data_IF_933612198018
#
_entry.id   IF_933612198018
#
_cell.length_a   1.000
_cell.length_b   1.000
_cell.length_c   1.000
_cell.angle_alpha   90.00
_cell.angle_beta   90.00
_cell.angle_gamma   90.00
#
_symmetry.space_group_name_H-M   'P 1'
#
loop_
_entity.id
_entity.type
_entity.pdbx_description
1 polymer ?
#
# COMPACT_ATOMS: atom_id res chain seq x y z
N UNK A 1 62.48 -58.77 51.86
CA UNK A 1 62.03 -59.55 52.42
C UNK A 1 59.89 -59.15 52.28
N UNK A 2 59.64 -59.43 50.85
CA UNK A 2 58.09 -60.15 51.26
C UNK A 2 57.41 -59.25 51.76
N UNK A 3 56.27 -59.01 50.91
CA UNK A 3 55.03 -59.92 50.19
C UNK A 3 54.08 -60.59 51.14
N UNK A 4 52.74 -60.44 50.88
CA UNK A 4 51.54 -61.50 50.87
C UNK A 4 50.15 -60.18 50.94
N UNK A 5 49.70 -60.01 50.65
CA UNK A 5 48.31 -60.86 49.41
C UNK A 5 47.12 -60.80 50.25
N UNK A 6 46.23 -60.88 49.68
CA UNK A 6 45.02 -61.28 49.57
C UNK A 6 43.82 -61.61 50.87
N UNK A 7 42.48 -62.08 50.87
CA UNK A 7 41.73 -62.15 49.50
C UNK A 7 40.13 -61.66 50.19
N UNK A 8 38.84 -61.51 48.71
CA UNK A 8 38.10 -61.75 48.58
C UNK A 8 36.68 -61.71 49.52
N UNK A 9 35.75 -61.09 49.11
CA UNK A 9 34.62 -61.38 48.57
C UNK A 9 33.73 -62.14 49.08
N UNK A 10 32.59 -62.24 49.75
CA UNK A 10 31.67 -63.32 50.09
C UNK A 10 29.93 -62.54 50.60
N UNK A 11 29.38 -62.40 49.82
CA UNK A 11 27.51 -62.54 50.60
C UNK A 11 26.84 -62.03 51.76
N UNK A 12 25.99 -60.61 50.95
CA UNK A 12 24.50 -61.19 50.76
C UNK A 12 24.11 -61.43 51.98
N UNK A 13 23.26 -60.41 53.09
CA UNK A 13 21.36 -60.45 53.11
C UNK A 13 21.17 -60.33 54.45
N UNK A 14 20.28 -58.76 53.93
CA UNK A 14 18.87 -58.56 54.68
C UNK A 14 19.07 -57.92 56.39
N UNK A 15 19.41 -56.64 56.79
CA UNK A 15 17.83 -55.89 56.92
C UNK A 15 18.07 -54.62 57.13
N UNK A 16 17.33 -53.27 56.66
CA UNK A 16 16.61 -51.96 57.27
C UNK A 16 17.83 -51.30 57.38
N UNK A 17 17.68 -49.94 56.46
CA UNK A 17 17.57 -48.52 57.38
C UNK A 17 16.68 -47.62 56.24
N UNK A 18 15.71 -47.06 56.16
CA UNK A 18 14.79 -45.97 55.61
C UNK A 18 15.70 -45.11 54.63
N UNK A 19 15.62 -44.78 53.49
CA UNK A 19 15.47 -43.93 52.72
C UNK A 19 14.05 -42.45 52.52
N UNK A 20 14.29 -41.60 52.46
CA UNK A 20 13.59 -40.67 52.82
C UNK A 20 13.56 -40.37 51.44
N UNK A 21 12.29 -40.92 50.64
CA UNK A 21 11.91 -40.18 49.42
C UNK A 21 11.49 -38.81 49.41
N UNK A 22 12.38 -37.68 49.06
CA UNK A 22 12.34 -36.70 49.24
C UNK A 22 11.84 -36.19 47.40
N UNK A 23 10.35 -36.39 46.98
CA UNK A 23 9.84 -35.89 45.72
C UNK A 23 9.78 -34.18 45.50
N UNK A 24 11.55 -33.97 45.22
CA UNK A 24 11.28 -32.73 44.71
C UNK A 24 10.72 -32.52 43.70
N UNK A 25 9.17 -31.75 43.78
CA UNK A 25 8.37 -30.82 42.67
C UNK A 25 9.57 -30.03 41.98
N UNK A 26 9.52 -30.45 41.15
CA UNK A 26 10.63 -29.17 40.43
C UNK A 26 9.40 -28.76 39.83
N UNK A 27 8.78 -27.38 40.26
CA UNK A 27 7.65 -26.90 40.02
C UNK A 27 8.61 -26.19 38.44
N UNK A 28 7.89 -26.48 37.84
CA UNK A 28 8.02 -25.84 35.92
C UNK A 28 7.31 -24.39 36.46
N UNK A 29 7.84 -23.58 36.94
CA UNK A 29 7.61 -21.95 36.53
C UNK A 29 7.45 -21.74 35.31
N UNK A 30 6.09 -22.10 34.60
CA UNK A 30 5.70 -21.46 33.18
C UNK A 30 5.70 -20.10 33.33
N UNK A 31 6.86 -19.58 32.89
CA UNK A 31 6.83 -17.88 32.80
C UNK A 31 5.40 -17.68 32.06
N UNK A 32 4.82 -16.84 32.06
CA UNK A 32 3.83 -16.49 31.43
C UNK A 32 4.43 -15.88 30.02
N UNK A 33 3.69 -16.26 28.40
CA UNK A 33 4.41 -16.07 27.39
C UNK A 33 3.77 -14.99 27.65
N UNK A 34 5.16 -13.68 27.87
CA UNK A 34 4.81 -12.21 27.52
C UNK A 34 3.77 -12.10 25.86
N UNK A 35 2.83 -11.56 26.02
CA UNK A 35 2.46 -11.38 24.31
C UNK A 35 2.36 -10.52 24.91
N UNK A 36 2.45 -9.05 23.80
CA UNK A 36 2.85 -8.04 24.04
C UNK A 36 1.52 -7.18 23.76
N UNK A 37 0.44 -7.77 24.08
CA UNK A 37 -1.00 -7.43 24.15
C UNK A 37 -1.66 -9.16 24.52
N UNK A 38 -2.02 -8.71 25.94
CA UNK A 38 -2.99 -9.65 26.91
C UNK A 38 -4.96 -9.04 26.09
N UNK A 39 -4.76 -8.58 26.11
CA UNK A 39 -5.98 -7.49 25.49
C UNK A 39 -5.90 -6.44 24.16
N UNK A 40 -6.77 -6.41 23.49
CA UNK A 40 -6.29 -5.52 22.56
C UNK A 40 -7.10 -3.93 22.90
N UNK A 41 -7.12 -2.85 22.23
CA UNK A 41 -7.38 -1.56 22.51
C UNK A 41 -8.56 -1.71 21.86
N UNK A 42 -10.17 -1.53 22.08
CA UNK A 42 -10.87 -1.44 21.96
C UNK A 42 -11.33 -0.28 20.14
N UNK A 43 -11.19 -1.20 19.08
CA UNK A 43 -11.24 -0.02 18.12
C UNK A 43 -9.87 0.23 17.54
N UNK A 44 -8.84 -0.24 17.63
CA UNK A 44 -7.42 -0.61 17.22
C UNK A 44 -7.51 -1.37 15.64
N UNK A 45 -6.58 -0.57 15.19
CA UNK A 45 -6.25 -1.16 13.96
C UNK A 45 -5.56 -2.51 13.98
N UNK A 46 -5.56 -3.67 12.92
CA UNK A 46 -4.77 -4.90 13.08
C UNK A 46 -4.50 -5.08 12.10
N UNK A 47 -3.37 -5.27 11.03
CA UNK A 47 -2.52 -5.57 9.75
C UNK A 47 -2.59 -7.01 9.76
N UNK A 48 -2.66 -8.11 9.30
CA UNK A 48 -2.73 -9.68 8.98
C UNK A 48 -2.61 -9.87 8.01
N UNK A 49 -1.63 -10.75 7.41
CA UNK A 49 -0.93 -11.25 6.59
C UNK A 49 -2.16 -13.14 6.50
N UNK A 50 -2.90 -13.16 7.49
CA UNK A 50 -3.52 -14.62 7.72
C UNK A 50 -5.00 -14.17 6.77
N UNK A 51 -5.70 -14.94 6.15
CA UNK A 51 -6.78 -14.59 5.57
C UNK A 51 -8.19 -14.90 6.08
N UNK A 52 -7.80 -14.64 7.42
CA UNK A 52 -8.99 -14.19 8.22
C UNK A 52 -8.64 -12.99 9.84
N UNK A 53 -9.53 -12.60 10.46
CA UNK A 53 -9.59 -11.70 11.78
C UNK A 53 -9.36 -12.51 12.34
N UNK A 54 -8.62 -12.60 13.61
CA UNK A 54 -9.06 -13.38 14.83
C UNK A 54 -10.73 -13.15 15.71
N UNK A 55 -10.56 -13.98 16.59
CA UNK A 55 -11.52 -13.82 17.14
C UNK A 55 -11.67 -12.52 18.34
N UNK A 56 -12.91 -11.63 18.20
CA UNK A 56 -12.80 -10.49 18.92
C UNK A 56 -12.23 -9.54 17.55
N UNK A 57 -12.23 -9.77 16.51
CA UNK A 57 -11.77 -8.65 15.38
C UNK A 57 -12.26 -8.82 14.42
N UNK A 58 -13.11 -8.19 13.03
CA UNK A 58 -13.80 -7.88 12.12
C UNK A 58 -13.10 -7.25 11.31
N UNK A 59 -13.28 -7.47 10.24
CA UNK A 59 -12.60 -6.34 8.87
C UNK A 59 -13.05 -5.14 8.83
N UNK A 60 -11.92 -4.32 8.94
CA UNK A 60 -12.28 -2.85 8.34
C UNK A 60 -12.58 -2.78 6.77
N UNK A 61 -13.67 -3.45 6.43
CA UNK A 61 -14.27 -2.85 5.12
C UNK A 61 -15.82 -2.23 4.86
N UNK A 62 -16.13 -1.09 5.72
CA UNK A 62 -17.20 -0.23 5.61
C UNK A 62 -18.17 -1.03 5.74
N UNK A 63 -18.09 -2.37 6.92
CA UNK A 63 -19.31 -2.68 7.35
C UNK A 63 -20.17 -1.99 7.79
N UNK A 64 -21.87 -2.19 8.05
CA UNK A 64 -22.74 -1.63 8.89
C UNK A 64 -22.69 -2.53 10.12
N UNK A 65 -22.68 -1.97 11.65
CA UNK A 65 -22.58 -2.80 12.64
C UNK A 65 -23.73 -2.38 13.47
N UNK A 66 -24.71 -3.21 13.81
CA UNK A 66 -25.69 -2.60 14.91
C UNK A 66 -25.16 -1.88 16.17
N UNK A 67 -25.79 -0.39 16.54
CA UNK A 67 -25.47 0.31 17.65
C UNK A 67 -25.85 -0.22 19.03
N UNK A 68 -27.17 -1.13 19.32
CA UNK A 68 -27.59 -1.91 20.07
C UNK A 68 -26.81 -3.28 20.64
N UNK A 69 -26.06 -3.62 19.94
CA UNK A 69 -25.18 -4.67 20.10
C UNK A 69 -23.75 -4.46 20.23
N UNK A 70 -23.08 -3.30 20.25
CA UNK A 70 -21.62 -2.68 19.79
C UNK A 70 -21.70 -1.23 20.38
N UNK A 71 -22.31 -1.22 21.56
CA UNK A 71 -22.78 0.38 22.36
C UNK A 71 -21.17 1.16 22.72
N UNK A 72 -20.18 -0.48 23.05
CA UNK A 72 -18.99 0.58 23.67
C UNK A 72 -17.99 0.81 22.14
N UNK A 73 -17.89 0.54 21.07
CA UNK A 73 -17.33 0.28 20.31
C UNK A 73 -17.77 1.69 19.56
N UNK A 74 -19.49 1.72 19.17
CA UNK A 74 -20.55 3.12 18.73
C UNK A 74 -19.43 4.63 19.31
N UNK A 75 -19.50 4.26 20.97
CA UNK A 75 -18.89 5.74 21.62
C UNK A 75 -17.48 5.79 21.31
N UNK A 76 -16.83 5.16 20.60
CA UNK A 76 -15.39 5.61 20.48
C UNK A 76 -15.62 6.17 18.83
N UNK A 77 -15.97 5.38 17.41
CA UNK A 77 -16.42 5.36 16.39
C UNK A 77 -17.50 6.65 16.07
N UNK A 78 -18.06 6.28 16.56
CA UNK A 78 -19.70 7.29 16.33
C UNK A 78 -19.82 6.98 14.95
N UNK A 79 -20.70 7.58 14.13
CA UNK A 79 -21.10 8.00 12.97
C UNK A 79 -19.61 8.17 11.92
N UNK A 80 -18.45 8.14 12.21
CA UNK A 80 -17.22 9.11 11.52
C UNK A 80 -17.10 8.09 10.00
N UNK A 81 -17.60 7.23 10.27
CA UNK A 81 -17.58 6.35 8.71
C UNK A 81 -18.39 6.04 7.94
N UNK A 82 -19.74 6.64 8.72
CA UNK A 82 -21.04 6.03 7.89
C UNK A 82 -22.13 5.69 9.00
N UNK A 83 -23.12 5.23 8.68
CA UNK A 83 -24.44 4.68 9.39
C UNK A 83 -25.08 5.82 9.79
N UNK A 84 -26.51 5.69 10.11
CA UNK A 84 -27.66 6.68 10.91
C UNK A 84 -27.34 7.21 12.31
N UNK A 85 -26.63 6.26 12.95
CA UNK A 85 -25.86 6.75 14.07
C UNK A 85 -27.28 6.38 15.01
N UNK A 86 -28.03 6.01 14.92
CA UNK A 86 -29.23 5.26 15.65
C UNK A 86 -29.37 3.49 15.89
N UNK A 87 -29.75 3.58 14.31
CA UNK A 87 -29.43 1.59 14.52
C UNK A 87 -28.16 1.17 14.38
N UNK A 88 -27.49 1.73 13.74
CA UNK A 88 -26.66 1.21 12.89
C UNK A 88 -24.99 2.28 12.44
N UNK A 89 -24.19 1.96 12.63
CA UNK A 89 -22.74 2.50 12.26
C UNK A 89 -21.83 1.74 11.24
N UNK A 90 -20.92 2.63 10.80
CA UNK A 90 -20.36 2.12 9.98
C UNK A 90 -18.65 1.75 10.53
N UNK A 91 -18.04 0.85 10.27
CA UNK A 91 -16.48 0.49 10.11
C UNK A 91 -15.95 1.72 9.22
N UNK A 92 -14.40 1.51 9.37
CA UNK A 92 -13.48 2.00 8.46
C UNK A 92 -13.56 0.96 7.17
N UNK A 93 -13.93 1.64 5.89
CA UNK A 93 -13.28 0.69 4.74
C UNK A 93 -11.63 0.77 4.25
N UNK A 94 -10.78 -0.21 4.77
CA UNK A 94 -9.49 0.25 4.54
C UNK A 94 -9.56 -0.51 3.29
N UNK A 95 -10.29 -1.16 2.08
CA UNK A 95 -10.33 -1.97 1.00
C UNK A 95 -9.70 -1.28 0.02
N UNK A 96 -8.92 -1.35 -1.39
CA UNK A 96 -7.86 -0.58 -1.77
C UNK A 96 -7.29 0.85 -1.50
N UNK A 97 -7.25 0.78 -0.43
CA UNK A 97 -7.03 2.07 0.34
C UNK A 97 -5.59 2.15 1.43
N UNK A 98 -4.71 3.28 1.23
CA UNK A 98 -3.30 3.35 2.41
C UNK A 98 -4.03 4.27 3.65
N UNK A 99 -3.72 3.63 5.15
CA UNK A 99 -4.55 4.86 5.88
C UNK A 99 -3.39 5.59 5.87
N UNK A 100 -3.86 6.90 6.33
CA UNK A 100 -2.61 8.55 6.45
C UNK A 100 -3.34 8.80 7.68
N UNK A 101 -2.68 9.56 8.29
CA UNK A 101 -2.95 10.10 9.81
C UNK A 101 -3.40 11.49 9.39
N UNK A 102 -4.46 11.12 10.63
CA UNK A 102 -4.94 12.52 10.09
C UNK A 102 -4.37 14.21 10.54
N UNK A 103 -4.84 15.26 10.20
CA UNK A 103 -4.40 16.39 10.57
C UNK A 103 -3.43 16.83 9.52
N UNK A 104 -2.57 17.77 9.81
CA UNK A 104 -1.73 18.70 8.81
C UNK A 104 -0.51 18.46 9.27
N UNK A 105 0.54 17.93 8.74
CA UNK A 105 1.96 17.96 8.54
C UNK A 105 2.22 19.44 7.98
N UNK A 106 3.35 19.85 9.01
CA UNK A 106 4.08 21.04 8.01
C UNK A 106 4.20 21.29 6.27
N UNK A 107 3.58 22.12 5.83
CA UNK A 107 3.80 22.10 4.71
C UNK A 107 2.31 21.09 3.60
N UNK A 108 1.55 20.39 4.89
CA UNK A 108 0.54 19.87 3.85
C UNK A 108 -1.01 19.83 4.65
N UNK A 109 -1.57 19.81 3.37
CA UNK A 109 -3.20 19.97 3.81
C UNK A 109 -3.90 19.00 5.12
N UNK A 110 -4.99 19.86 5.66
CA UNK A 110 -5.58 18.94 7.35
C UNK A 110 -6.02 18.27 6.61
N UNK A 111 -6.32 16.84 6.95
CA UNK A 111 -7.14 15.55 6.64
C UNK A 111 -8.03 15.34 8.29
N UNK A 112 -9.35 14.99 7.56
CA UNK A 112 -10.12 14.88 8.65
C UNK A 112 -10.06 13.68 9.10
N UNK A 113 -10.71 13.34 10.13
CA UNK A 113 -10.65 11.72 10.15
C UNK A 113 -11.73 10.97 9.71
N UNK A 114 -11.66 9.72 8.95
CA UNK A 114 -13.04 9.23 8.11
C UNK A 114 -12.72 9.88 6.73
N UNK A 115 -12.08 10.97 6.29
CA UNK A 115 -12.26 11.56 5.20
C UNK A 115 -11.35 10.36 4.08
N UNK A 116 -12.40 10.58 3.08
CA UNK A 116 -12.12 9.70 1.70
C UNK A 116 -10.99 10.49 0.51
N UNK A 117 -9.96 10.19 0.14
CA UNK A 117 -8.90 10.55 -1.09
C UNK A 117 -8.32 9.72 -1.48
N UNK A 118 -7.58 10.31 -2.55
CA UNK A 118 -7.14 9.68 -3.76
C UNK A 118 -7.99 8.87 -4.91
N UNK A 119 -7.33 8.42 -5.84
CA UNK A 119 -8.22 7.66 -7.08
C UNK A 119 -7.11 6.53 -7.67
N UNK A 120 -7.63 4.96 -7.74
CA UNK A 120 -6.56 4.03 -8.31
C UNK A 120 -6.45 4.24 -9.84
N UNK A 121 -7.21 5.60 -10.29
CA UNK A 121 -6.87 5.47 -11.83
C UNK A 121 -7.32 6.98 -12.32
N UNK A 122 -6.30 7.80 -12.67
CA UNK A 122 -6.85 9.21 -13.57
C UNK A 122 -6.43 9.04 -15.02
N UNK A 123 -7.72 10.23 -15.76
CA UNK A 123 -7.77 9.84 -16.57
C UNK A 123 -6.48 11.33 -16.95
N UNK A 124 -6.26 11.07 -17.77
CA UNK A 124 -5.01 12.02 -18.63
C UNK A 124 -5.55 13.12 -19.42
N UNK A 125 -5.95 14.03 -19.61
CA UNK A 125 -6.70 15.17 -19.92
C UNK A 125 -5.91 16.32 -20.66
N UNK A 126 -6.12 17.11 -21.24
CA UNK A 126 -5.04 18.16 -21.47
C UNK A 126 -4.55 19.14 -20.49
N UNK A 127 -5.50 19.42 -19.69
CA UNK A 127 -5.29 20.05 -18.16
C UNK A 127 -4.53 19.57 -17.44
N UNK A 128 -4.10 18.70 -17.34
CA UNK A 128 -3.82 17.89 -16.52
C UNK A 128 -2.04 16.99 -17.41
N UNK A 129 -1.67 18.04 -18.38
CA UNK A 129 -0.52 17.40 -18.55
C UNK A 129 0.35 18.47 -18.52
N UNK A 130 1.60 18.67 -19.15
CA UNK A 130 2.74 19.64 -19.21
C UNK A 130 2.02 20.17 -20.60
N UNK A 131 1.91 21.74 -20.66
CA UNK A 131 1.96 22.33 -21.65
C UNK A 131 3.14 21.75 -23.12
N UNK A 132 2.68 21.59 -24.04
CA UNK A 132 3.38 21.28 -25.06
C UNK A 132 2.54 21.03 -26.68
N UNK A 133 3.93 21.84 -27.77
CA UNK A 133 2.86 21.78 -28.67
C UNK A 133 4.14 21.38 -29.73
N UNK A 134 3.64 20.85 -30.84
CA UNK A 134 4.83 20.78 -31.68
C UNK A 134 4.59 21.44 -33.41
N UNK A 135 5.35 22.26 -33.33
CA UNK A 135 5.22 23.41 -34.75
C UNK A 135 6.39 22.78 -35.72
N UNK A 136 5.78 22.31 -36.35
CA UNK A 136 6.10 22.17 -37.96
C UNK A 136 5.49 23.41 -38.83
N UNK A 137 6.72 24.00 -38.51
CA UNK A 137 7.22 25.37 -39.69
C UNK A 137 7.68 24.89 -41.13
N UNK A 138 7.31 24.40 -42.46
CA UNK A 138 8.05 23.87 -43.35
C UNK A 138 7.59 25.22 -44.50
N UNK A 139 8.54 24.94 -44.70
CA UNK A 139 8.54 26.82 -45.90
C UNK A 139 9.37 26.21 -47.39
N UNK A 140 8.63 26.38 -48.47
CA UNK A 140 8.92 25.93 -49.45
C UNK A 140 9.96 27.18 -50.34
N UNK A 141 10.61 27.16 -51.43
CA UNK A 141 10.95 28.22 -52.56
C UNK A 141 10.27 28.22 -53.48
N UNK A 142 9.98 29.12 -53.59
CA UNK A 142 9.44 30.04 -55.44
C UNK A 142 9.98 29.56 -56.46
N UNK A 143 11.45 29.63 -56.17
CA UNK A 143 11.98 29.08 -57.22
C UNK A 143 11.60 27.37 -58.07
N UNK A 144 12.38 27.12 -59.48
CA UNK A 144 11.57 25.89 -60.08
C UNK A 144 12.47 24.73 -59.30
N UNK A 145 11.95 23.46 -59.28
CA UNK A 145 13.17 22.43 -58.47
C UNK A 145 13.73 21.80 -59.91
N UNK A 146 15.20 21.95 -59.11
CA UNK A 146 16.45 21.44 -59.80
C UNK A 146 16.97 19.97 -59.45
N UNK A 147 16.30 19.09 -58.75
CA UNK A 147 16.55 18.26 -58.21
C UNK A 147 15.74 17.30 -57.31
N UNK A 148 15.93 16.13 -57.56
CA UNK A 148 14.72 15.50 -56.72
C UNK A 148 15.23 14.60 -55.66
N UNK A 149 16.52 14.62 -55.03
CA UNK A 149 16.82 14.12 -53.65
C UNK A 149 16.56 15.66 -52.80
N UNK A 150 16.50 15.00 -51.45
CA UNK A 150 16.49 15.98 -50.17
C UNK A 150 17.43 16.57 -49.70
N UNK A 151 18.56 15.39 -49.87
CA UNK A 151 19.81 15.71 -49.06
C UNK A 151 20.20 17.44 -48.81
N UNK A 152 20.33 18.04 -48.20
CA UNK A 152 21.11 19.61 -47.56
C UNK A 152 20.19 20.51 -48.64
N UNK A 153 18.73 19.84 -48.82
CA UNK A 153 18.15 21.12 -50.18
C UNK A 153 16.39 21.52 -49.63
N UNK A 154 15.83 22.20 -49.87
CA UNK A 154 14.61 22.76 -49.80
C UNK A 154 13.90 22.20 -50.77
N UNK A 155 12.35 22.16 -49.89
CA UNK A 155 11.54 22.05 -51.04
C UNK A 155 10.67 23.54 -52.05
N UNK A 156 10.86 22.97 -53.26
CA UNK A 156 10.72 24.21 -54.06
C UNK A 156 9.61 24.02 -55.04
N UNK A 157 9.66 24.84 -56.28
CA UNK A 157 8.26 24.54 -57.18
C UNK A 157 8.68 23.53 -58.29
N UNK A 158 7.61 22.39 -57.96
CA UNK A 158 8.07 21.56 -58.95
C UNK A 158 8.21 21.58 -60.45
N UNK A 159 9.77 20.46 -60.75
CA UNK A 159 9.64 21.41 -62.15
C UNK A 159 10.39 19.82 -62.82
N UNK A 160 9.38 19.65 -63.68
CA UNK A 160 10.25 18.31 -64.62
C UNK A 160 10.95 17.19 -63.79
N UNK A 161 10.01 16.90 -62.57
CA UNK A 161 10.08 15.35 -61.78
C UNK A 161 11.14 16.03 -60.41
N UNK A 162 11.20 17.12 -60.58
CA UNK A 162 12.02 17.77 -59.66
C UNK A 162 11.26 18.66 -58.25
N UNK A 163 11.45 17.84 -56.73
CA UNK A 163 10.59 18.63 -55.87
C UNK A 163 11.88 19.50 -54.88
N UNK A 164 13.03 19.55 -55.12
CA UNK A 164 13.73 19.89 -54.18
C UNK A 164 14.70 21.08 -54.87
N UNK A 165 15.68 22.17 -54.37
CA UNK A 165 16.06 22.96 -54.89
C UNK A 165 17.39 23.14 -53.53
N UNK A 166 18.67 23.73 -54.30
CA UNK A 166 19.10 24.38 -53.18
C UNK A 166 19.03 25.19 -52.12
N UNK A 167 19.54 25.51 -51.43
CA UNK A 167 18.88 26.34 -50.05
C UNK A 167 19.05 28.18 -50.69
N UNK A 168 18.24 28.76 -51.22
CA UNK A 168 18.42 30.39 -51.62
C UNK A 168 17.20 30.71 -52.15
N UNK A 169 16.92 31.85 -52.03
CA UNK A 169 15.95 32.90 -52.33
C UNK A 169 15.07 33.14 -51.22
N UNK A 170 13.55 33.37 -51.49
CA UNK A 170 12.63 33.71 -51.06
C UNK A 170 11.74 32.67 -50.48
N UNK A 171 11.27 31.98 -49.58
CA UNK A 171 10.88 30.91 -48.87
C UNK A 171 9.21 31.42 -48.48
N UNK A 172 7.88 30.65 -48.41
CA UNK A 172 6.94 30.81 -48.56
C UNK A 172 6.56 29.97 -47.38
N UNK A 173 5.82 30.24 -45.84
CA UNK A 173 5.55 29.06 -45.21
C UNK A 173 4.48 28.36 -45.64
N UNK A 174 4.50 26.81 -45.93
CA UNK A 174 3.59 25.35 -46.30
C UNK A 174 2.30 25.92 -45.18
N UNK A 175 1.04 25.65 -45.71
CA UNK A 175 0.38 25.15 -44.88
C UNK A 175 0.57 24.70 -43.60
N UNK A 176 0.24 24.89 -42.63
CA UNK A 176 0.35 24.67 -41.24
C UNK A 176 0.01 22.56 -41.23
N UNK A 177 0.77 22.17 -41.50
CA UNK A 177 0.60 20.90 -41.58
C UNK A 177 -0.20 19.98 -40.39
N UNK A 178 -0.88 19.36 -40.23
CA UNK A 178 -2.44 18.85 -39.42
C UNK A 178 -1.74 18.22 -38.15
N UNK A 179 -0.63 18.79 -36.92
CA UNK A 179 -0.51 18.32 -36.12
C UNK A 179 -2.06 18.04 -35.15
N UNK A 180 -2.30 17.17 -34.86
CA UNK A 180 -3.70 16.72 -34.18
C UNK A 180 -3.19 17.01 -32.82
N UNK A 181 -4.35 16.82 -31.70
CA UNK A 181 -3.99 16.18 -30.38
C UNK A 181 -3.59 14.83 -30.21
N UNK A 182 -3.13 13.76 -29.72
CA UNK A 182 -2.88 12.20 -29.77
C UNK A 182 -3.32 11.86 -28.43
N UNK A 183 -3.77 11.06 -27.62
CA UNK A 183 -4.12 10.55 -26.79
C UNK A 183 -5.48 10.04 -27.21
N UNK A 184 -5.96 8.88 -26.16
CA UNK A 184 -7.74 8.45 -26.26
C UNK A 184 -7.97 8.81 -24.92
N UNK A 185 -7.37 9.74 -23.96
CA UNK A 185 -7.85 9.85 -22.76
C UNK A 185 -7.97 8.82 -21.69
N UNK A 186 -7.77 7.66 -22.30
CA UNK A 186 -7.93 6.40 -21.37
C UNK A 186 -7.47 6.68 -20.24
N UNK A 187 -8.11 6.31 -18.83
CA UNK A 187 -7.14 6.09 -17.33
C UNK A 187 -6.42 5.38 -17.52
N UNK A 188 -5.17 5.90 -16.73
CA UNK A 188 -3.84 5.35 -16.01
C UNK A 188 -4.11 4.57 -14.50
N UNK A 189 -3.44 3.25 -14.64
CA UNK A 189 -3.48 3.45 -12.99
C UNK A 189 -2.41 3.53 -12.70
N UNK A 190 -2.70 4.48 -11.23
CA UNK A 190 -1.67 5.61 -10.69
C UNK A 190 -1.19 4.40 -8.91
N UNK A 191 -1.46 3.46 -9.08
CA UNK A 191 -1.56 2.74 -7.69
C UNK A 191 0.08 2.79 -7.43
N UNK A 192 0.71 2.88 -6.46
CA UNK A 192 2.41 2.30 -5.98
C UNK A 192 2.16 1.21 -6.00
N UNK A 193 3.10 0.04 -5.95
CA UNK A 193 3.61 -1.02 -6.02
C UNK A 193 2.58 -1.80 -4.45
N UNK A 194 1.65 -2.29 -4.32
CA UNK A 194 1.29 -2.80 -2.68
C UNK A 194 1.26 -4.16 -2.75
N UNK A 195 1.47 -4.91 -1.54
CA UNK A 195 0.99 -6.15 -1.25
C UNK A 195 -0.57 -6.18 -0.41
N UNK A 196 -1.40 -7.10 -0.93
CA UNK A 196 -2.59 -7.02 -0.02
C UNK A 196 -2.33 -7.86 1.00
N UNK A 197 -2.98 -7.00 2.34
CA UNK A 197 -2.79 -7.94 3.61
C UNK A 197 -4.49 -7.32 4.15
N UNK A 198 -4.95 -7.97 5.14
CA UNK A 198 -6.10 -7.85 5.84
C UNK A 198 -6.02 -6.81 6.41
N UNK A 199 -7.12 -5.62 6.71
CA UNK A 199 -6.93 -4.73 7.87
C UNK A 199 -8.32 -5.37 9.03
N UNK A 200 -7.72 -5.94 9.99
CA UNK A 200 -9.06 -6.29 11.33
C UNK A 200 -9.20 -4.73 11.85
N UNK A 201 -10.46 -4.81 12.73
CA UNK A 201 -10.69 -4.37 13.66
C UNK A 201 -11.34 -4.41 15.38
N UNK A 202 -10.81 -4.14 16.41
CA UNK A 202 -10.70 -4.88 17.39
C UNK A 202 -12.34 -4.67 17.64
N UNK A 203 -13.31 -5.51 17.76
CA UNK A 203 -14.57 -5.10 18.19
C UNK A 203 -14.86 -5.36 19.82
N UNK A 204 -14.18 -6.19 20.32
CA UNK A 204 -13.73 -6.55 21.85
C UNK A 204 -12.62 -6.37 22.40
N UNK A 205 -12.12 -5.76 23.80
CA UNK A 205 -10.80 -4.99 23.79
C UNK A 205 -11.24 -4.15 25.14
N UNK A 206 -9.83 -3.63 25.88
CA UNK A 206 -9.81 -2.49 26.73
C UNK A 206 -10.57 -1.40 25.82
N UNK A 207 -11.41 -0.58 26.89
CA UNK A 207 -12.13 0.80 26.23
C UNK A 207 -10.74 1.69 26.67
N UNK A 208 -10.32 2.54 25.71
CA UNK A 208 -9.03 3.58 26.01
C UNK A 208 -9.69 4.99 26.49
N UNK A 209 -9.14 4.91 27.93
CA UNK A 209 -9.30 6.38 28.69
C UNK A 209 -8.54 7.44 28.11
N UNK A 210 -9.74 8.51 28.20
CA UNK A 210 -9.12 10.15 27.49
C UNK A 210 -8.70 10.84 28.73
N UNK A 211 -7.40 11.04 29.08
CA UNK A 211 -6.99 12.02 30.09
C UNK A 211 -7.32 13.71 29.85
#
# INVERSE_FOLDING_TARGET
MKTLTMHKWVKRHWLQCATAWGVAVAGVVIAPVVSAQEQPILGQLMLTGAPFCPKGWVYANGQLLSVAQNQTLFALLGTTYGGDGVRTFALPNLQGRAAVHQGAGPGLSWLALGQTLGLERTALSVSNLPAHSHSQSLSAGTSAATHSAPAGRQLAQSQNAGIYADASGTTVPLEAGNTGVTGSGAALDIRSPALVMNWCIATVGVYPQRD
#
